data_IF_804161708834
#
_entry.id   IF_804161708834
#
_cell.length_a   1.000
_cell.length_b   1.000
_cell.length_c   1.000
_cell.angle_alpha   90.00
_cell.angle_beta   90.00
_cell.angle_gamma   90.00
#
_symmetry.space_group_name_H-M   'P 1'
#
loop_
_entity.id
_entity.type
_entity.pdbx_description
1 polymer ?
#
# COMPACT_ATOMS: atom_id res chain seq x y z
N UNK A 1 31.24 45.92 44.29
CA UNK A 1 29.78 44.80 44.15
C UNK A 1 28.94 45.73 43.41
N UNK A 2 27.94 45.57 42.33
CA UNK A 2 27.99 44.13 42.08
C UNK A 2 27.26 44.54 40.54
N UNK A 3 27.42 43.66 39.91
CA UNK A 3 26.68 43.96 38.23
C UNK A 3 25.35 43.37 37.60
N UNK A 4 24.52 43.22 37.44
CA UNK A 4 23.56 42.64 36.85
C UNK A 4 22.02 43.56 36.52
N UNK A 5 22.28 43.82 35.77
CA UNK A 5 20.67 44.43 35.29
C UNK A 5 20.20 44.03 33.65
N UNK A 6 21.31 43.26 33.37
CA UNK A 6 20.77 42.66 32.07
C UNK A 6 20.08 41.28 32.51
N UNK A 7 18.39 41.14 32.10
CA UNK A 7 17.40 40.69 32.40
C UNK A 7 18.07 39.73 30.56
N UNK A 8 18.28 38.12 30.91
CA UNK A 8 18.81 37.26 29.79
C UNK A 8 17.53 37.28 28.93
N UNK A 9 17.94 36.92 27.37
CA UNK A 9 16.95 36.77 26.58
C UNK A 9 16.48 35.43 26.95
N UNK A 10 14.96 35.45 27.32
CA UNK A 10 14.57 34.20 27.52
C UNK A 10 14.44 33.11 26.16
N UNK A 11 15.49 32.31 25.94
CA UNK A 11 15.32 31.29 24.22
C UNK A 11 13.54 31.19 24.62
N UNK A 12 12.52 31.59 23.79
CA UNK A 12 11.31 30.68 23.25
C UNK A 12 11.75 29.79 22.55
N UNK A 13 11.46 28.18 22.49
CA UNK A 13 12.13 27.43 21.73
C UNK A 13 10.30 27.35 20.67
N UNK A 14 10.41 27.33 19.80
CA UNK A 14 9.82 27.43 18.56
C UNK A 14 9.62 25.94 18.03
N UNK A 15 8.93 24.54 18.61
CA UNK A 15 9.48 23.23 18.01
C UNK A 15 8.38 23.66 16.78
N UNK A 16 8.70 23.17 15.38
CA UNK A 16 8.30 22.68 14.53
C UNK A 16 8.13 21.28 14.37
N UNK A 17 6.97 20.68 14.22
CA UNK A 17 7.05 19.28 14.23
C UNK A 17 6.22 19.37 12.56
N UNK A 18 7.38 18.32 11.74
CA UNK A 18 7.33 18.00 10.75
C UNK A 18 6.50 16.95 10.89
N UNK A 19 5.48 16.64 10.64
CA UNK A 19 4.31 15.44 10.24
C UNK A 19 4.88 15.23 9.39
N UNK A 20 5.85 13.32 8.87
CA UNK A 20 5.93 12.68 8.41
C UNK A 20 5.03 12.62 6.96
N UNK A 21 5.26 12.94 5.92
CA UNK A 21 4.60 12.87 4.50
C UNK A 21 4.32 11.46 4.25
N UNK A 22 2.78 11.47 4.04
CA UNK A 22 2.25 9.95 4.39
C UNK A 22 1.87 9.51 2.82
N UNK A 23 1.96 8.55 2.25
CA UNK A 23 0.65 7.85 1.26
C UNK A 23 0.06 6.76 1.59
N UNK A 24 -0.95 6.98 1.42
CA UNK A 24 -1.93 6.12 2.00
C UNK A 24 -2.53 5.15 1.04
N UNK A 25 -2.21 3.88 0.84
CA UNK A 25 -2.83 2.76 0.10
C UNK A 25 -3.75 2.64 0.56
N UNK A 26 -5.05 2.48 -0.95
CA UNK A 26 -5.95 1.83 -0.51
C UNK A 26 -6.39 0.79 -1.73
N UNK A 27 -6.14 -0.60 -1.54
CA UNK A 27 -6.44 -1.73 -1.94
C UNK A 27 -7.82 -2.68 -1.77
N UNK A 28 -7.94 -2.57 -3.34
CA UNK A 28 -9.47 -3.35 -3.29
C UNK A 28 -9.52 -4.39 -4.68
N UNK A 29 -9.98 -5.06 -4.64
CA UNK A 29 -10.45 -6.50 -5.27
C UNK A 29 -11.16 -5.42 -6.76
N UNK A 30 -10.79 -5.75 -7.93
CA UNK A 30 -11.07 -5.55 -9.38
C UNK A 30 -12.61 -6.18 -9.02
N UNK A 31 -13.80 -5.15 -9.82
CA UNK A 31 -14.56 -5.88 -10.55
C UNK A 31 -16.07 -5.86 -8.96
N UNK A 32 -15.31 -5.84 -7.79
CA UNK A 32 -16.44 -5.60 -7.10
C UNK A 32 -15.91 -4.96 -5.58
N UNK A 33 -14.83 -3.71 -6.13
CA UNK A 33 -14.29 -3.30 -4.84
C UNK A 33 -14.65 -3.54 -3.20
N UNK A 34 -14.34 -4.79 -3.41
CA UNK A 34 -13.66 -5.55 -1.66
C UNK A 34 -12.69 -5.30 -1.29
N UNK A 35 -12.67 -4.77 0.03
CA UNK A 35 -10.90 -4.25 0.55
C UNK A 35 -10.42 -5.99 0.61
N UNK A 36 -9.29 -5.57 -0.02
CA UNK A 36 -8.08 -6.65 0.41
C UNK A 36 -6.79 -6.11 1.45
N UNK A 37 -7.34 -7.14 2.19
CA UNK A 37 -5.87 -7.50 3.56
C UNK A 37 -4.49 -8.16 2.88
N UNK A 38 -3.36 -7.70 3.50
CA UNK A 38 -2.48 -8.42 3.20
C UNK A 38 -1.19 -8.31 2.30
N UNK A 39 -1.82 -7.48 1.31
CA UNK A 39 -1.31 -7.10 0.03
C UNK A 39 0.10 -6.11 0.88
N UNK A 40 1.74 -6.21 0.49
CA UNK A 40 2.61 -5.66 0.82
C UNK A 40 3.10 -4.68 0.05
N UNK A 41 3.81 -3.28 0.28
CA UNK A 41 4.36 -2.20 -0.56
C UNK A 41 5.29 -2.10 -0.18
N UNK A 42 5.96 -1.72 -0.72
CA UNK A 42 7.28 -0.52 -0.71
C UNK A 42 7.40 0.53 -1.87
N UNK A 43 8.12 1.49 -0.82
CA UNK A 43 8.17 2.90 -2.11
C UNK A 43 9.68 2.32 -2.05
N UNK A 44 10.08 2.99 -3.22
CA UNK A 44 11.43 3.32 -4.13
C UNK A 44 11.95 4.55 -4.70
N UNK A 45 12.75 4.94 -4.86
CA UNK A 45 13.28 6.00 -5.65
C UNK A 45 14.78 5.83 -6.38
N UNK A 46 14.18 5.16 -7.26
CA UNK A 46 15.45 4.51 -8.68
C UNK A 46 16.00 3.03 -7.51
N UNK A 47 16.99 2.87 -7.54
CA UNK A 47 17.17 1.36 -6.46
C UNK A 47 16.93 1.42 -5.11
N UNK A 48 16.47 2.64 -4.16
CA UNK A 48 16.89 3.14 -3.13
C UNK A 48 15.06 2.80 -2.62
N UNK A 49 15.49 1.91 -1.46
CA UNK A 49 13.74 1.69 -0.68
C UNK A 49 13.77 2.98 0.25
N UNK A 50 12.53 3.15 0.10
CA UNK A 50 12.21 4.97 0.70
C UNK A 50 11.56 4.22 2.22
N UNK A 51 10.55 3.79 1.68
CA UNK A 51 9.20 3.51 2.95
C UNK A 51 8.69 1.71 2.33
N UNK A 52 8.32 1.17 3.80
CA UNK A 52 8.13 -0.13 3.50
C UNK A 52 8.85 -1.08 3.89
N UNK A 53 8.57 -2.63 3.82
CA UNK A 53 7.15 -2.80 3.49
C UNK A 53 6.03 -2.79 4.24
N UNK A 54 4.85 -2.16 4.15
CA UNK A 54 3.78 -1.55 4.52
C UNK A 54 2.49 -2.77 3.91
N UNK A 55 2.15 -3.70 4.56
CA UNK A 55 1.15 -4.70 4.58
C UNK A 55 -0.92 -3.84 4.49
N UNK A 56 -1.66 -4.26 4.09
CA UNK A 56 -2.88 -3.78 3.77
C UNK A 56 -3.51 -4.45 5.24
N UNK A 57 -4.44 -4.00 5.91
CA UNK A 57 -5.12 -3.81 6.88
C UNK A 57 -6.60 -4.57 6.68
N UNK A 58 -7.34 -4.71 7.43
CA UNK A 58 -8.52 -5.74 6.84
C UNK A 58 -9.47 -4.34 6.03
N UNK A 59 -9.18 -2.96 6.52
CA UNK A 59 -10.07 -1.96 5.47
C UNK A 59 -9.21 -1.81 4.07
N UNK A 60 -8.67 -2.45 4.06
CA UNK A 60 -7.45 -2.47 2.76
C UNK A 60 -6.42 -1.12 2.23
N UNK A 61 -6.42 -0.81 3.91
CA UNK A 61 -5.61 0.39 3.89
C UNK A 61 -3.80 0.12 4.09
N UNK A 62 -3.17 0.56 3.90
CA UNK A 62 -1.61 1.04 4.32
C UNK A 62 -1.27 1.81 4.13
N UNK A 63 0.01 2.26 5.20
CA UNK A 63 0.66 3.73 4.44
C UNK A 63 2.31 3.58 4.91
N UNK A 64 2.71 4.67 3.74
CA UNK A 64 4.25 4.40 4.16
C UNK A 64 4.11 6.03 4.18
N UNK A 65 5.50 6.01 4.70
CA UNK A 65 6.03 7.54 5.27
C UNK A 65 6.90 7.65 4.78
N UNK A 66 7.97 8.59 5.36
CA UNK A 66 9.18 9.37 4.32
C UNK A 66 9.53 10.46 3.17
N UNK A 67 7.96 10.52 2.77
CA UNK A 67 8.63 11.48 1.77
C UNK A 67 8.94 12.62 1.68
N UNK A 68 9.32 12.97 0.57
CA UNK A 68 10.02 14.56 0.13
C UNK A 68 8.92 15.31 -1.05
N UNK A 69 8.11 16.42 -0.08
CA UNK A 69 7.13 16.96 -1.27
C UNK A 69 7.45 17.17 -2.60
N UNK A 70 6.90 16.82 -3.57
CA UNK A 70 7.41 17.55 -5.27
C UNK A 70 8.07 16.09 -5.87
N UNK A 71 8.58 15.09 -4.97
CA UNK A 71 9.48 14.30 -5.66
C UNK A 71 8.14 13.29 -6.17
N UNK A 72 9.25 12.11 -7.25
CA UNK A 72 8.40 11.08 -7.76
C UNK A 72 8.81 9.61 -6.71
N UNK A 73 8.28 8.54 -6.65
CA UNK A 73 8.32 7.33 -6.29
C UNK A 73 7.71 6.56 -6.83
N UNK A 74 8.38 5.26 -7.04
CA UNK A 74 8.19 4.19 -7.23
C UNK A 74 6.87 2.76 -6.72
N UNK A 75 5.87 2.60 -6.24
CA UNK A 75 5.22 2.09 -5.57
C UNK A 75 4.93 0.63 -6.16
N UNK A 76 5.92 -0.25 -5.66
CA UNK A 76 5.76 -2.07 -5.83
C UNK A 76 5.02 -2.55 -4.89
N UNK A 77 4.14 -3.33 -5.78
CA UNK A 77 3.35 -4.40 -4.55
C UNK A 77 4.87 -5.61 -4.56
N UNK A 78 4.90 -6.03 -3.43
CA UNK A 78 6.17 -6.99 -3.38
C UNK A 78 5.29 -8.30 -2.91
N UNK A 79 4.50 -8.82 -2.69
CA UNK A 79 3.63 -9.45 -2.14
C UNK A 79 2.14 -9.43 -2.14
N UNK A 80 1.58 -9.72 -3.03
CA UNK A 80 0.09 -9.79 -3.57
C UNK A 80 -0.38 -10.39 -2.33
N UNK A 81 -1.76 -10.18 -2.16
CA UNK A 81 -2.81 -11.09 -1.28
C UNK A 81 -3.01 -12.40 -1.88
N UNK A 82 -3.19 -13.44 -0.92
CA UNK A 82 -3.49 -14.28 -1.16
C UNK A 82 -4.62 -14.52 -2.15
N UNK A 83 -4.44 -15.75 -3.63
CA UNK A 83 -5.45 -15.30 -4.82
C UNK A 83 -5.53 -14.44 -5.70
N UNK A 84 -4.62 -13.45 -5.56
CA UNK A 84 -4.52 -12.56 -5.76
C UNK A 84 -3.65 -12.47 -7.48
N UNK A 85 -3.18 -11.88 -8.10
CA UNK A 85 -2.84 -11.12 -9.12
C UNK A 85 -1.35 -10.14 -9.06
N UNK A 86 -0.10 -10.23 -8.92
CA UNK A 86 0.46 -9.16 -8.80
C UNK A 86 0.44 -7.98 -9.75
N UNK A 87 0.60 -6.51 -8.62
CA UNK A 87 0.30 -5.30 -9.97
C UNK A 87 1.47 -5.12 -10.35
N UNK A 88 1.67 -4.13 -11.61
CA UNK A 88 2.70 -3.56 -12.22
C UNK A 88 2.74 -2.00 -11.33
N UNK A 89 4.26 -1.88 -10.92
CA UNK A 89 4.26 -0.73 -10.05
C UNK A 89 3.89 0.61 -10.74
N UNK A 90 3.38 1.21 -9.38
CA UNK A 90 2.70 2.26 -10.26
C UNK A 90 3.55 3.88 -9.44
N UNK A 91 3.65 4.56 -10.15
CA UNK A 91 4.44 6.22 -9.76
C UNK A 91 4.20 6.89 -9.55
N UNK A 92 4.30 7.92 -8.35
CA UNK A 92 3.81 8.76 -7.83
C UNK A 92 4.16 9.63 -7.24
N UNK A 93 3.52 10.71 -7.69
CA UNK A 93 4.28 12.44 -7.31
C UNK A 93 3.45 12.75 -6.03
N UNK A 94 4.39 13.07 -4.71
CA UNK A 94 3.92 13.72 -3.89
C UNK A 94 4.14 15.52 -3.87
N UNK A 95 2.76 15.41 -2.67
CA UNK A 95 2.56 16.53 -3.09
C UNK A 95 2.13 16.99 -1.81
N UNK A 96 2.19 18.61 -1.52
CA UNK A 96 1.20 19.10 -0.30
C UNK A 96 0.12 18.87 0.76
N UNK A 97 -0.37 17.58 0.34
CA UNK A 97 -1.68 17.44 0.60
C UNK A 97 -1.52 15.76 1.15
N UNK A 98 -2.43 14.91 2.24
CA UNK A 98 -2.53 13.76 2.57
C UNK A 98 -2.67 13.04 1.24
N UNK A 99 -1.72 12.28 0.38
CA UNK A 99 -1.89 11.55 -1.04
C UNK A 99 -2.39 10.33 -0.94
N UNK A 100 -3.43 10.17 -1.55
CA UNK A 100 -4.23 8.53 -1.65
C UNK A 100 -3.63 7.81 -2.95
N UNK A 101 -3.06 6.90 -2.76
CA UNK A 101 -2.97 5.87 -4.42
C UNK A 101 -4.69 4.60 -3.80
N UNK A 102 -5.13 4.68 -4.92
CA UNK A 102 -6.11 3.50 -5.53
C UNK A 102 -5.60 2.38 -6.31
N UNK A 103 -5.55 1.32 -5.52
CA UNK A 103 -5.08 -0.03 -6.19
C UNK A 103 -5.83 -1.03 -6.38
N UNK A 104 -6.00 -1.87 -7.59
CA UNK A 104 -6.97 -2.56 -7.54
C UNK A 104 -6.07 -4.03 -7.95
N UNK A 105 -6.63 -4.93 -7.61
CA UNK A 105 -5.88 -6.45 -7.51
C UNK A 105 -6.78 -7.41 -8.72
N UNK A 106 -6.43 -8.19 -9.70
CA UNK A 106 -7.24 -9.24 -10.11
C UNK A 106 -7.45 -10.04 -9.47
N UNK A 107 -8.31 -10.96 -8.78
CA UNK A 107 -8.66 -12.43 -8.61
C UNK A 107 -7.84 -13.46 -9.49
N UNK A 108 -6.72 -14.26 -8.77
CA UNK A 108 -6.63 -15.19 -9.58
C UNK A 108 -7.95 -16.74 -9.60
N UNK A 109 -7.77 -16.40 -10.81
CA UNK A 109 -9.03 -17.96 -11.63
C UNK A 109 -8.39 -18.66 -12.40
N UNK A 110 -7.79 -19.53 -11.73
CA UNK A 110 -7.46 -21.48 -11.89
C UNK A 110 -8.73 -21.72 -12.58
N UNK A 111 -9.16 -21.96 -14.44
CA UNK A 111 -9.68 -22.46 -14.16
C UNK A 111 -8.75 -23.96 -15.36
N UNK A 112 -9.47 -25.49 -14.04
CA UNK A 112 -8.68 -26.74 -14.60
C UNK A 112 -9.92 -27.16 -15.39
N UNK A 113 -9.31 -27.09 -16.92
CA UNK A 113 -10.39 -28.14 -17.82
C UNK A 113 -10.17 -29.19 -17.59
N UNK A 114 -10.81 -30.13 -16.86
CA UNK A 114 -10.57 -31.72 -17.12
C UNK A 114 -11.32 -32.20 -18.30
N UNK A 115 -10.65 -32.42 -19.39
CA UNK A 115 -11.20 -33.40 -20.52
C UNK A 115 -10.67 -34.57 -20.00
N UNK A 116 -11.77 -35.68 -19.86
CA UNK A 116 -12.06 -36.72 -19.89
C UNK A 116 -11.42 -37.57 -21.23
N UNK A 117 -10.37 -38.45 -21.26
CA UNK A 117 -9.88 -38.75 -22.57
C UNK A 117 -10.93 -39.38 -23.29
N UNK A 118 -12.35 -39.65 -22.71
CA UNK A 118 -13.28 -40.69 -23.64
C UNK A 118 -14.65 -40.14 -23.19
N UNK A 119 -15.29 -39.83 -24.00
CA UNK A 119 -16.95 -39.85 -23.84
C UNK A 119 -17.72 -40.98 -23.30
N UNK A 120 -17.61 -40.37 -21.62
CA UNK A 120 -18.20 -41.24 -21.22
C UNK A 120 -18.97 -40.34 -20.12
N UNK A 121 -20.35 -40.31 -20.54
CA UNK A 121 -21.60 -39.57 -19.65
C UNK A 121 -21.73 -40.48 -18.36
N UNK A 122 -21.56 -39.95 -17.33
CA UNK A 122 -21.62 -40.24 -16.05
C UNK A 122 -23.46 -39.54 -15.70
N UNK A 123 -24.01 -40.64 -16.36
CA UNK A 123 -26.04 -40.11 -15.60
C UNK A 123 -25.68 -40.79 -14.66
N UNK A 124 -25.88 -40.39 -13.32
CA UNK A 124 -26.15 -41.46 -12.01
C UNK A 124 -26.29 -40.75 -11.12
N UNK A 125 -27.89 -40.68 -11.10
CA UNK A 125 -28.91 -40.19 -9.67
C UNK A 125 -28.37 -40.99 -8.55
N UNK A 126 -27.72 -40.96 -7.62
CA UNK A 126 -27.71 -41.89 -6.60
C UNK A 126 -28.97 -41.03 -5.67
N UNK A 127 -30.15 -42.50 -5.35
CA UNK A 127 -30.84 -42.04 -4.59
C UNK A 127 -30.65 -42.99 -3.83
N UNK A 128 -31.21 -43.05 -2.39
CA UNK A 128 -30.83 -44.32 -1.40
C UNK A 128 -32.13 -45.13 -1.40
#
# INVERSE_FOLDING_TARGET
MDLTGVTSPTSRSFQFYNSDVQLVINLKAQGNNANLEGGQFVAKQGTNTISGPAATDANGNATLTGFTIGQTYTIEEITPPVVYMPIAPQIVTISIQTQSLNVTNVPLVLTLTLTSPSNVSIDGRILL
#
